data_IF_444834265291
#
_entry.id   IF_444834265291
#
_cell.length_a   1.000
_cell.length_b   1.000
_cell.length_c   1.000
_cell.angle_alpha   90.00
_cell.angle_beta   90.00
_cell.angle_gamma   90.00
#
_symmetry.space_group_name_H-M   'P 1'
#
loop_
_entity.id
_entity.type
_entity.pdbx_description
1 polymer ?
#
# COMPACT_ATOMS: atom_id res chain seq x y z
N UNK A 1 -10.31 6.69 74.41
CA UNK A 1 -10.52 6.21 73.42
C UNK A 1 -10.13 6.90 72.16
N UNK A 2 -9.09 6.35 71.35
CA UNK A 2 -8.52 6.84 70.10
C UNK A 2 -9.17 7.58 69.07
N UNK A 3 -8.06 8.58 68.74
CA UNK A 3 -7.89 8.72 67.25
C UNK A 3 -6.75 9.48 67.19
N UNK A 4 -5.88 8.86 66.67
CA UNK A 4 -4.61 9.57 65.38
C UNK A 4 -4.97 10.11 64.27
N UNK A 5 -4.59 10.92 63.68
CA UNK A 5 -4.56 11.29 62.49
C UNK A 5 -2.97 11.73 62.15
N UNK A 6 -2.20 10.83 61.85
CA UNK A 6 -1.10 10.99 61.09
C UNK A 6 -1.24 11.53 59.40
N UNK A 7 -0.56 13.05 58.81
CA UNK A 7 -0.50 13.23 57.75
C UNK A 7 0.80 13.02 57.24
N UNK A 8 0.98 11.94 55.91
CA UNK A 8 1.87 11.76 55.35
C UNK A 8 2.29 12.63 53.92
N UNK A 9 3.02 13.46 54.06
CA UNK A 9 4.29 13.33 52.66
C UNK A 9 3.58 13.91 51.40
N UNK A 10 3.53 15.35 50.97
CA UNK A 10 3.66 15.64 49.78
C UNK A 10 5.06 15.16 49.35
N UNK A 11 4.46 14.23 48.52
CA UNK A 11 5.65 13.98 47.18
C UNK A 11 5.24 13.62 46.09
N UNK A 12 4.43 13.12 44.90
CA UNK A 12 4.41 13.13 44.56
C UNK A 12 3.87 14.02 43.17
N UNK A 13 4.88 14.69 42.75
CA UNK A 13 4.71 15.78 41.06
C UNK A 13 6.04 15.66 40.86
N UNK A 14 6.49 14.81 40.52
CA UNK A 14 7.80 15.27 39.16
C UNK A 14 8.56 13.77 38.04
N UNK A 15 7.22 12.78 38.15
CA UNK A 15 7.22 12.03 37.35
C UNK A 15 6.73 11.89 36.09
N UNK A 16 5.93 12.40 36.04
CA UNK A 16 5.18 12.72 34.30
C UNK A 16 6.01 13.16 33.21
N UNK A 17 6.63 14.11 33.59
CA UNK A 17 7.09 14.95 32.25
C UNK A 17 8.56 14.57 31.60
N UNK A 18 9.63 13.28 31.86
CA UNK A 18 10.08 12.88 31.70
C UNK A 18 9.98 11.76 30.40
N UNK A 19 8.97 11.26 30.59
CA UNK A 19 9.01 10.12 30.16
C UNK A 19 8.04 10.47 28.52
N UNK A 20 7.96 10.99 28.48
CA UNK A 20 7.07 11.81 27.52
C UNK A 20 8.78 12.65 26.35
N UNK A 21 9.74 12.90 27.28
CA UNK A 21 10.85 13.64 26.48
C UNK A 21 11.99 12.76 26.16
N UNK A 22 11.68 11.30 26.57
CA UNK A 22 12.68 10.24 26.02
C UNK A 22 12.17 9.63 24.97
N UNK A 23 10.42 9.29 24.99
CA UNK A 23 9.84 8.83 23.57
C UNK A 23 9.97 9.62 22.45
N UNK A 24 9.55 11.02 23.02
CA UNK A 24 9.94 12.21 22.29
C UNK A 24 11.16 12.16 20.82
N UNK A 25 12.18 11.52 21.72
CA UNK A 25 13.19 11.99 21.24
C UNK A 25 14.14 10.58 20.41
N UNK A 26 13.31 9.65 20.94
CA UNK A 26 13.74 8.03 20.23
C UNK A 26 13.37 7.74 18.66
N UNK A 27 12.62 8.42 18.66
CA UNK A 27 11.52 7.91 16.95
C UNK A 27 12.32 8.76 16.26
N UNK A 28 13.00 10.03 16.29
CA UNK A 28 13.36 10.98 15.48
C UNK A 28 15.09 10.29 14.86
N UNK A 29 15.83 9.75 16.12
CA UNK A 29 17.15 9.04 15.71
C UNK A 29 16.73 8.06 14.49
N UNK A 30 15.55 6.98 14.49
CA UNK A 30 15.16 6.03 13.74
C UNK A 30 14.17 6.32 12.25
N UNK A 31 14.45 7.96 12.43
CA UNK A 31 13.43 8.29 11.32
C UNK A 31 14.29 9.49 10.74
N UNK A 32 14.17 9.54 9.39
CA UNK A 32 14.45 10.71 8.31
C UNK A 32 13.61 10.98 7.50
N UNK A 33 13.81 12.74 6.62
CA UNK A 33 12.71 13.01 6.16
C UNK A 33 13.36 13.54 5.04
N UNK A 34 12.63 12.86 4.01
CA UNK A 34 13.08 13.25 2.62
C UNK A 34 12.38 14.69 1.63
N UNK A 35 13.30 15.84 1.63
CA UNK A 35 12.68 16.93 1.05
C UNK A 35 13.14 17.56 -0.75
N UNK A 36 13.00 18.44 -1.33
CA UNK A 36 13.29 18.83 -2.33
C UNK A 36 13.87 20.21 -2.06
N UNK A 37 15.48 20.54 -2.41
CA UNK A 37 16.17 21.76 -2.00
C UNK A 37 17.42 21.68 -3.68
N UNK A 38 16.27 23.06 -4.16
CA UNK A 38 16.28 23.20 -5.46
C UNK A 38 16.82 21.78 -6.73
N UNK A 39 17.91 21.76 -7.09
CA UNK A 39 18.02 20.37 -8.24
C UNK A 39 18.26 19.31 -7.41
N UNK A 40 18.44 19.76 -6.01
CA UNK A 40 18.71 18.46 -5.15
C UNK A 40 17.71 17.72 -4.48
N UNK A 41 18.03 16.77 -4.03
CA UNK A 41 17.13 15.33 -2.98
C UNK A 41 17.86 15.55 -1.66
N UNK A 42 17.77 16.03 -0.54
CA UNK A 42 18.28 15.96 0.69
C UNK A 42 17.46 15.15 1.56
N UNK A 43 18.40 14.26 2.42
CA UNK A 43 17.95 13.56 3.50
C UNK A 43 17.84 14.23 4.86
N UNK A 44 17.29 14.68 5.66
CA UNK A 44 17.05 15.53 6.97
C UNK A 44 16.88 14.87 8.53
N UNK A 45 17.70 15.12 9.39
CA UNK A 45 17.14 14.51 10.39
C UNK A 45 15.60 15.60 11.10
N UNK A 46 14.56 14.58 11.53
CA UNK A 46 13.36 15.73 11.79
C UNK A 46 13.98 16.45 13.37
N UNK A 47 14.63 15.74 13.82
CA UNK A 47 14.77 17.13 15.46
C UNK A 47 15.41 17.84 15.13
N UNK A 48 16.40 18.48 14.45
CA UNK A 48 17.30 19.24 14.45
C UNK A 48 17.40 20.21 12.77
N UNK A 49 16.69 19.36 11.70
CA UNK A 49 16.63 19.90 10.55
C UNK A 49 18.00 19.71 9.74
N UNK A 50 18.71 19.23 10.14
CA UNK A 50 20.21 18.86 9.85
C UNK A 50 20.13 17.94 8.70
N UNK A 51 21.07 18.42 7.60
CA UNK A 51 21.26 17.58 6.11
C UNK A 51 22.37 16.31 6.55
N UNK A 52 21.63 15.73 6.52
CA UNK A 52 22.41 14.24 6.50
C UNK A 52 23.01 13.40 5.64
N UNK A 53 22.29 14.21 3.93
CA UNK A 53 22.49 13.19 2.69
C UNK A 53 21.78 13.80 1.90
N UNK A 54 22.72 14.11 0.77
CA UNK A 54 22.59 15.00 -0.56
C UNK A 54 22.95 14.72 -1.84
N UNK A 55 21.94 14.41 -2.84
CA UNK A 55 22.31 13.93 -3.67
C UNK A 55 21.19 14.57 -4.95
N UNK A 56 21.51 14.66 -6.13
CA UNK A 56 20.66 15.07 -7.46
C UNK A 56 19.58 13.90 -7.84
N UNK A 57 20.44 13.19 -7.62
CA UNK A 57 19.30 11.47 -7.70
C UNK A 57 18.28 11.26 -6.64
N UNK A 58 17.27 12.03 -7.08
CA UNK A 58 16.41 11.48 -5.93
C UNK A 58 16.04 9.66 -5.55
N UNK A 59 16.29 9.49 -6.41
CA UNK A 59 16.53 7.28 -5.59
C UNK A 59 17.24 7.15 -5.01
N UNK A 60 18.78 8.08 -4.97
CA UNK A 60 20.10 7.32 -4.14
C UNK A 60 19.94 8.04 -2.67
N UNK A 61 18.85 9.36 -2.57
CA UNK A 61 18.47 9.92 -1.40
C UNK A 61 17.39 9.13 -0.75
N UNK A 62 16.38 8.70 -0.92
CA UNK A 62 15.43 7.81 -0.57
C UNK A 62 15.84 6.31 -0.30
N UNK A 63 16.95 5.62 -0.82
CA UNK A 63 17.13 4.73 -0.67
C UNK A 63 18.54 4.51 0.54
N UNK A 64 19.28 6.04 0.43
CA UNK A 64 20.26 6.19 1.80
C UNK A 64 19.13 6.29 2.76
N UNK A 65 18.23 6.89 2.96
CA UNK A 65 17.28 6.85 4.16
C UNK A 65 16.76 5.20 4.45
N UNK A 66 16.47 4.68 3.55
CA UNK A 66 16.12 2.99 3.84
C UNK A 66 17.05 2.31 4.34
N UNK A 67 18.56 2.92 3.98
CA UNK A 67 18.94 1.81 4.32
C UNK A 67 20.51 2.18 5.60
N UNK A 68 19.83 3.33 6.47
CA UNK A 68 20.24 4.29 7.09
C UNK A 68 19.36 3.83 8.12
N UNK A 69 18.35 3.86 8.28
CA UNK A 69 16.91 4.19 9.15
C UNK A 69 15.71 3.30 9.13
N UNK A 70 15.05 3.17 9.93
CA UNK A 70 13.79 2.30 10.02
C UNK A 70 12.87 3.13 9.58
N UNK A 71 12.29 4.46 9.46
CA UNK A 71 11.23 5.33 8.82
C UNK A 71 12.05 6.46 7.70
N UNK A 72 11.78 6.22 6.55
CA UNK A 72 11.66 7.10 5.47
C UNK A 72 10.93 7.72 4.91
N UNK A 73 10.35 9.18 5.58
CA UNK A 73 9.12 9.98 4.93
C UNK A 73 9.69 10.75 3.54
N UNK A 74 8.76 10.37 3.04
CA UNK A 74 9.44 11.38 1.41
C UNK A 74 7.96 12.73 1.69
N UNK A 75 8.18 13.87 1.90
CA UNK A 75 8.03 15.14 2.09
C UNK A 75 7.28 15.29 0.78
N UNK A 76 5.95 16.02 0.20
CA UNK A 76 5.86 17.06 -0.64
C UNK A 76 7.30 17.82 -1.19
N UNK A 77 6.60 17.44 -2.65
CA UNK A 77 7.88 17.55 -3.80
C UNK A 77 7.75 16.68 -4.93
N UNK A 78 8.11 16.97 -6.35
CA UNK A 78 8.54 16.20 -7.34
C UNK A 78 9.87 15.25 -7.28
N UNK A 79 9.66 14.33 -7.74
CA UNK A 79 11.07 12.96 -7.35
C UNK A 79 11.12 12.20 -8.24
N UNK A 80 12.32 13.01 -9.10
CA UNK A 80 12.48 11.69 -10.30
C UNK A 80 13.37 10.71 -10.20
N UNK A 81 13.23 9.30 -9.93
CA UNK A 81 13.60 8.35 -10.00
C UNK A 81 13.89 7.54 -11.16
N UNK A 82 15.39 7.35 -11.16
CA UNK A 82 16.62 6.40 -12.04
C UNK A 82 15.99 5.43 -12.78
N UNK A 83 15.83 4.71 -11.88
CA UNK A 83 15.17 3.40 -11.85
C UNK A 83 13.96 2.93 -11.43
N UNK A 84 14.05 2.52 -9.87
CA UNK A 84 13.19 2.46 -9.24
C UNK A 84 13.40 2.24 -7.83
N UNK A 85 12.67 2.12 -6.76
CA UNK A 85 13.41 2.10 -5.63
C UNK A 85 13.00 0.97 -4.84
N UNK A 86 14.49 0.77 -4.55
CA UNK A 86 14.72 -0.84 -4.30
C UNK A 86 14.83 -0.76 -2.44
N UNK A 87 13.86 -1.93 -1.53
CA UNK A 87 13.54 -1.76 -0.46
C UNK A 87 14.99 -2.87 -0.24
N UNK A 88 15.89 -1.77 0.92
CA UNK A 88 17.48 -3.06 1.08
C UNK A 88 17.16 -3.71 1.76
N UNK A 89 16.39 -3.56 3.03
CA UNK A 89 16.63 -4.70 4.13
C UNK A 89 15.30 -4.38 4.90
N UNK A 90 15.02 -5.71 5.68
CA UNK A 90 13.53 -5.83 6.45
C UNK A 90 13.32 -5.16 6.73
N UNK A 91 12.36 -4.80 7.60
CA UNK A 91 11.52 -3.94 9.03
C UNK A 91 11.45 -2.71 8.70
N UNK A 92 11.25 -1.84 7.59
CA UNK A 92 11.60 -0.66 6.95
C UNK A 92 10.53 0.06 6.31
N UNK A 93 9.89 0.89 7.19
CA UNK A 93 8.89 2.17 6.80
C UNK A 93 9.27 2.86 5.81
N UNK A 94 8.31 3.11 4.80
CA UNK A 94 8.56 3.94 3.53
C UNK A 94 7.10 4.74 3.50
N UNK A 95 7.17 5.87 4.28
CA UNK A 95 5.94 6.88 4.02
C UNK A 95 5.86 8.07 2.52
N UNK A 96 5.42 7.99 1.59
CA UNK A 96 4.99 9.06 0.85
C UNK A 96 3.79 9.73 0.65
N UNK A 97 4.38 11.23 1.09
CA UNK A 97 3.28 12.02 1.68
C UNK A 97 2.14 12.45 0.56
N UNK A 98 1.54 13.05 0.68
CA UNK A 98 -0.22 13.38 -0.29
C UNK A 98 0.65 14.14 -1.19
N UNK A 99 1.21 15.27 -0.79
CA UNK A 99 2.36 16.26 -1.82
C UNK A 99 3.29 15.62 -2.56
N UNK A 100 3.72 14.72 -2.62
CA UNK A 100 4.63 13.86 -2.99
C UNK A 100 4.65 13.36 -4.76
N UNK A 101 4.96 13.62 -5.67
CA UNK A 101 4.84 12.94 -6.37
C UNK A 101 6.23 12.46 -7.21
N UNK A 102 6.18 11.23 -7.78
CA UNK A 102 7.37 10.24 -7.92
C UNK A 102 7.23 9.42 -9.59
N UNK A 103 8.03 9.85 -10.03
CA UNK A 103 7.91 9.39 -11.71
C UNK A 103 9.66 9.15 -12.13
N UNK A 104 9.74 8.22 -13.32
CA UNK A 104 10.66 7.85 -13.89
C UNK A 104 11.29 8.67 -14.63
N UNK A 105 12.53 8.34 -14.37
CA UNK A 105 13.46 9.41 -15.57
C UNK A 105 13.00 9.03 -17.16
N UNK A 106 12.49 9.20 -17.75
CA UNK A 106 12.46 9.13 -19.22
C UNK A 106 14.04 8.46 -19.78
N UNK A 107 14.79 9.02 -20.06
CA UNK A 107 16.42 9.32 -20.26
C UNK A 107 16.88 7.81 -20.29
N UNK A 108 16.43 7.30 -18.71
CA UNK A 108 17.66 6.17 -18.27
C UNK A 108 17.50 4.76 -18.60
N UNK A 109 17.78 3.66 -17.94
CA UNK A 109 17.32 2.28 -18.36
C UNK A 109 17.06 2.36 -17.38
N UNK A 110 15.64 1.26 -17.56
CA UNK A 110 15.03 1.06 -16.55
C UNK A 110 15.13 -0.72 -16.06
N UNK A 111 15.25 -1.38 -15.64
CA UNK A 111 15.09 -2.36 -14.73
C UNK A 111 13.79 -3.07 -14.79
N UNK A 112 13.85 -4.24 -15.49
CA UNK A 112 12.60 -4.61 -15.54
C UNK A 112 12.71 -6.37 -15.04
N UNK A 113 10.94 -6.88 -14.49
CA UNK A 113 10.69 -7.36 -13.77
C UNK A 113 9.74 -8.59 -15.52
N UNK A 114 10.27 -10.01 -15.79
CA UNK A 114 9.89 -10.55 -16.25
C UNK A 114 8.48 -11.43 -15.39
N UNK A 115 8.01 -11.81 -16.53
CA UNK A 115 6.89 -13.49 -16.36
C UNK A 115 7.76 -14.79 -16.00
N UNK A 116 7.51 -15.69 -15.29
CA UNK A 116 7.52 -17.32 -16.03
C UNK A 116 7.08 -17.56 -17.12
N UNK A 117 7.37 -17.09 -18.20
CA UNK A 117 6.56 -17.39 -19.25
C UNK A 117 7.56 -18.01 -20.19
N UNK A 118 6.56 -19.02 -21.72
CA UNK A 118 7.59 -19.67 -22.47
C UNK A 118 8.14 -18.37 -23.13
N UNK A 119 7.62 -17.53 -23.27
CA UNK A 119 7.55 -16.42 -23.95
C UNK A 119 8.18 -14.92 -23.26
N UNK A 120 9.66 -15.21 -23.07
CA UNK A 120 10.11 -13.88 -22.03
C UNK A 120 10.12 -12.73 -22.41
N UNK A 121 9.99 -11.98 -21.99
CA UNK A 121 9.59 -9.83 -23.13
C UNK A 121 8.03 -10.06 -22.99
N UNK A 122 7.32 -10.89 -22.89
CA UNK A 122 5.79 -10.85 -23.44
C UNK A 122 5.11 -9.84 -22.74
N UNK A 123 5.03 -9.42 -21.33
CA UNK A 123 4.91 -8.03 -20.83
C UNK A 123 6.23 -7.54 -19.83
N UNK A 124 6.95 -6.34 -19.89
CA UNK A 124 7.87 -5.92 -18.89
C UNK A 124 7.22 -5.09 -18.05
N UNK A 125 7.49 -5.63 -16.59
CA UNK A 125 6.98 -5.03 -15.88
C UNK A 125 8.14 -3.85 -15.05
N UNK A 126 8.01 -2.66 -14.37
CA UNK A 126 8.90 -1.33 -13.70
C UNK A 126 8.46 -1.71 -12.31
N UNK A 127 8.19 -1.64 -11.46
CA UNK A 127 7.97 -2.12 -10.16
C UNK A 127 9.08 -0.31 -9.64
N UNK A 128 8.38 0.52 -9.50
CA UNK A 128 8.43 1.79 -9.14
C UNK A 128 8.86 1.79 -7.88
N UNK A 129 8.46 1.21 -6.69
CA UNK A 129 8.77 0.57 -5.27
C UNK A 129 8.47 -0.51 -5.04
N UNK A 130 10.00 -1.31 -4.86
CA UNK A 130 10.20 -2.42 -5.10
C UNK A 130 11.11 -3.47 -3.95
N UNK A 131 9.81 -4.44 -3.37
CA UNK A 131 10.63 -5.50 -1.96
C UNK A 131 10.74 -6.40 -2.69
N UNK A 132 11.64 -7.04 -2.43
CA UNK A 132 12.52 -8.49 -2.33
C UNK A 132 12.41 -8.90 -1.88
N UNK A 133 11.32 -9.93 -1.33
CA UNK A 133 11.95 -11.29 -0.09
C UNK A 133 12.30 -10.64 1.12
N UNK A 134 11.83 -9.21 1.58
CA UNK A 134 12.26 -8.46 2.76
C UNK A 134 10.99 -8.73 3.70
N UNK A 135 11.24 -9.28 4.97
CA UNK A 135 10.07 -9.14 5.85
C UNK A 135 9.84 -8.24 6.48
N UNK A 136 8.42 -7.91 6.99
CA UNK A 136 7.92 -6.73 8.25
C UNK A 136 8.39 -5.11 7.72
N UNK A 137 8.39 -5.21 6.01
CA UNK A 137 8.06 -3.72 5.68
C UNK A 137 6.82 -3.14 5.35
N UNK A 138 6.78 -1.88 5.55
CA UNK A 138 5.94 -0.96 5.10
C UNK A 138 5.48 0.02 4.43
N UNK A 139 4.91 0.06 3.71
CA UNK A 139 4.93 1.08 2.36
C UNK A 139 3.05 1.96 2.88
N UNK A 140 3.67 3.04 2.77
CA UNK A 140 2.33 4.04 3.37
C UNK A 140 2.79 4.79 1.90
N UNK A 141 1.18 4.86 1.25
CA UNK A 141 1.30 5.63 -0.50
C UNK A 141 0.51 6.59 -0.38
N UNK A 142 0.55 7.76 -0.17
CA UNK A 142 -0.54 8.91 0.02
C UNK A 142 -0.16 10.10 -0.90
N UNK A 143 0.85 10.39 -1.64
CA UNK A 143 1.08 10.83 -2.94
C UNK A 143 0.86 10.21 -4.13
N UNK A 144 1.58 10.81 -5.18
CA UNK A 144 0.93 10.57 -6.50
C UNK A 144 2.75 9.58 -7.42
N UNK A 145 2.10 8.30 -7.53
CA UNK A 145 3.35 7.72 -8.39
C UNK A 145 2.77 7.84 -10.13
N UNK A 146 3.37 8.36 -10.76
CA UNK A 146 3.28 8.50 -12.20
C UNK A 146 3.53 7.17 -13.22
N UNK A 147 2.29 7.14 -14.00
CA UNK A 147 2.84 5.65 -14.87
C UNK A 147 3.85 6.32 -15.80
N UNK A 148 4.38 5.51 -16.13
CA UNK A 148 5.58 5.38 -17.07
C UNK A 148 5.22 4.34 -18.04
N UNK A 149 5.29 4.54 -19.30
CA UNK A 149 4.84 3.04 -20.48
C UNK A 149 5.47 3.62 -21.76
N UNK A 150 6.30 2.52 -22.22
CA UNK A 150 6.39 2.25 -23.84
C UNK A 150 6.10 1.78 -23.98
N UNK A 151 5.16 1.91 -25.45
CA UNK A 151 4.67 0.64 -26.20
C UNK A 151 5.61 0.41 -27.39
N UNK A 152 5.91 -0.55 -28.02
CA UNK A 152 6.74 -1.65 -28.61
C UNK A 152 5.57 -2.59 -29.56
N UNK A 153 6.01 -2.85 -30.89
CA UNK A 153 5.53 -3.71 -31.94
C UNK A 153 5.65 -5.38 -30.99
N UNK A 154 6.45 -5.30 -30.25
CA UNK A 154 6.67 -6.92 -29.51
C UNK A 154 6.42 -6.91 -27.47
N UNK A 155 5.30 -5.77 -27.63
CA UNK A 155 5.23 -5.41 -26.20
C UNK A 155 5.88 -4.61 -25.81
N UNK A 156 5.02 -3.91 -24.83
CA UNK A 156 5.50 -2.59 -24.03
C UNK A 156 6.42 -2.84 -22.75
N UNK A 157 6.98 -2.01 -22.27
CA UNK A 157 7.27 -1.56 -20.84
C UNK A 157 6.50 -1.29 -19.99
N UNK A 158 5.75 -1.17 -19.08
CA UNK A 158 5.03 -0.29 -17.87
C UNK A 158 5.49 -0.52 -16.45
N UNK A 159 5.13 0.73 -16.15
CA UNK A 159 5.45 0.26 -14.38
C UNK A 159 4.45 0.08 -13.75
N UNK A 160 4.73 -0.86 -12.59
CA UNK A 160 3.72 -0.82 -11.74
C UNK A 160 3.97 -0.39 -10.24
N UNK A 161 3.34 0.27 -9.51
CA UNK A 161 3.70 1.40 -8.86
C UNK A 161 4.18 0.66 -7.30
N UNK A 162 3.64 -0.17 -6.91
CA UNK A 162 4.72 -1.18 -5.52
C UNK A 162 3.99 -2.64 -5.99
N UNK A 163 5.39 -3.30 -5.64
CA UNK A 163 5.50 -4.83 -5.86
C UNK A 163 6.05 -5.39 -4.39
N UNK A 164 5.27 -6.02 -3.72
CA UNK A 164 6.18 -6.91 -3.07
C UNK A 164 6.43 -8.44 -3.54
N UNK A 165 7.88 -8.70 -3.62
CA UNK A 165 8.11 -9.90 -4.39
C UNK A 165 9.16 -11.21 -3.93
N UNK A 166 7.94 -11.74 -2.98
CA UNK A 166 8.43 -12.98 -2.60
C UNK A 166 8.95 -14.11 -3.44
N UNK A 167 9.39 -14.42 -4.35
CA UNK A 167 9.53 -15.18 -5.43
C UNK A 167 10.94 -15.73 -4.94
N UNK A 168 10.79 -16.58 -5.27
CA UNK A 168 12.14 -17.65 -4.79
C UNK A 168 11.94 -18.92 -5.35
N UNK A 169 13.39 -19.63 -5.54
CA UNK A 169 13.85 -20.94 -5.82
C UNK A 169 12.84 -22.27 -5.26
N UNK A 170 12.36 -21.75 -4.06
CA UNK A 170 11.69 -23.28 -3.28
C UNK A 170 10.41 -22.77 -3.47
N UNK A 171 10.10 -21.95 -4.27
CA UNK A 171 8.15 -21.96 -4.66
C UNK A 171 7.69 -21.49 -3.58
N UNK A 172 7.82 -21.13 -2.19
CA UNK A 172 7.13 -21.21 -1.33
C UNK A 172 6.98 -19.61 -1.23
N UNK A 173 6.48 -18.79 -0.17
CA UNK A 173 6.03 -17.63 0.50
C UNK A 173 7.79 -17.14 0.72
N UNK A 174 8.12 -15.98 -0.13
CA UNK A 174 9.72 -15.43 -0.09
C UNK A 174 9.79 -14.01 0.97
N UNK A 175 9.06 -13.94 1.76
CA UNK A 175 8.33 -13.16 2.36
C UNK A 175 7.06 -12.76 3.22
N UNK A 176 7.30 -12.46 4.51
CA UNK A 176 6.44 -12.47 5.41
C UNK A 176 5.97 -11.10 6.11
N UNK A 177 4.75 -10.90 6.60
CA UNK A 177 4.33 -9.95 7.35
C UNK A 177 5.01 -8.12 6.43
N UNK A 178 4.72 -7.47 7.69
CA UNK A 178 4.57 -5.75 6.53
C UNK A 178 3.27 -5.68 6.32
N UNK A 179 3.45 -4.15 5.79
CA UNK A 179 1.95 -3.60 5.74
C UNK A 179 2.01 -2.61 4.25
N UNK A 180 0.76 -2.86 3.32
CA UNK A 180 0.78 -2.23 1.97
C UNK A 180 -0.47 -1.12 2.00
N UNK A 181 -0.57 0.20 2.29
CA UNK A 181 -1.43 1.16 2.65
C UNK A 181 -1.14 2.30 1.36
N UNK A 182 -2.94 2.02 0.59
CA UNK A 182 -3.02 3.03 -0.50
C UNK A 182 -4.02 4.19 -0.61
N UNK A 183 -3.72 5.99 -0.26
CA UNK A 183 -4.70 6.19 -0.33
C UNK A 183 -4.67 7.41 -1.64
N UNK A 184 -3.13 7.01 -2.17
CA UNK A 184 -2.91 8.57 -2.74
C UNK A 184 -3.10 8.02 -4.55
N UNK A 185 -2.74 8.55 -5.80
CA UNK A 185 -2.75 8.00 -6.87
C UNK A 185 -2.03 7.49 -7.55
N UNK A 186 -2.16 6.64 -8.38
CA UNK A 186 -1.60 5.20 -9.46
C UNK A 186 -2.49 5.33 -10.40
N UNK A 187 -1.90 4.76 -11.65
CA UNK A 187 -3.27 4.39 -12.43
C UNK A 187 -2.76 2.97 -12.83
N UNK A 188 -2.37 2.05 -12.34
CA UNK A 188 -1.80 0.82 -12.59
C UNK A 188 -2.06 -0.13 -11.00
N UNK A 189 -1.98 -1.30 -10.78
CA UNK A 189 -1.92 -2.34 -9.93
C UNK A 189 -1.04 -2.50 -8.77
N UNK A 190 -1.44 -2.43 -7.79
CA UNK A 190 -0.64 -3.11 -6.91
C UNK A 190 -0.20 -4.48 -6.86
N UNK A 191 1.15 -4.82 -6.53
CA UNK A 191 1.23 -6.32 -6.67
C UNK A 191 1.94 -6.98 -5.22
N UNK A 192 1.10 -7.98 -4.43
CA UNK A 192 1.44 -8.67 -3.78
C UNK A 192 1.93 -10.35 -4.52
N UNK A 193 3.10 -10.70 -4.38
CA UNK A 193 3.71 -12.25 -4.69
C UNK A 193 4.40 -12.97 -4.23
N UNK A 194 3.56 -13.84 -4.03
CA UNK A 194 4.43 -14.65 -3.07
C UNK A 194 4.79 -14.36 -1.64
N UNK A 195 3.60 -13.82 -0.73
CA UNK A 195 4.02 -13.20 0.16
C UNK A 195 2.93 -13.91 0.80
N UNK A 196 3.38 -13.50 2.75
CA UNK A 196 2.60 -14.64 3.49
C UNK A 196 2.34 -13.16 4.44
N UNK A 197 1.54 -13.29 5.20
CA UNK A 197 0.88 -12.74 6.69
C UNK A 197 1.00 -10.98 6.43
N UNK A 198 0.62 -10.76 4.90
CA UNK A 198 0.91 -9.22 4.17
C UNK A 198 -0.47 -8.85 5.19
N UNK A 199 -0.53 -7.28 5.46
CA UNK A 199 -2.01 -6.50 5.98
C UNK A 199 -1.95 -5.45 5.37
N UNK A 200 -2.87 -5.06 4.50
CA UNK A 200 -3.62 -4.22 3.47
C UNK A 200 -4.51 -3.76 4.32
N UNK A 201 -4.58 -2.71 4.84
CA UNK A 201 -5.42 -2.10 5.55
C UNK A 201 -6.65 -1.52 4.80
N UNK A 202 -5.78 -0.22 3.69
CA UNK A 202 -6.81 0.20 2.80
C UNK A 202 -6.08 0.40 0.92
N UNK A 203 -6.55 -0.18 0.39
CA UNK A 203 -6.28 0.39 -0.91
C UNK A 203 -7.66 0.90 -1.75
N UNK A 204 -7.68 2.33 -2.12
CA UNK A 204 -8.21 3.19 -2.44
C UNK A 204 -8.23 3.79 -3.59
N UNK A 205 -9.06 3.89 -4.94
CA UNK A 205 -8.14 4.42 -5.95
C UNK A 205 -9.58 4.81 -6.93
N UNK A 206 -9.57 5.55 -7.05
CA UNK A 206 -10.35 6.44 -8.14
C UNK A 206 -9.57 6.74 -10.02
N UNK A 207 -8.64 5.91 -9.96
CA UNK A 207 -8.15 6.07 -11.45
C UNK A 207 -8.03 4.79 -12.68
N UNK A 208 -8.99 3.99 -11.95
CA UNK A 208 -9.45 2.85 -12.94
C UNK A 208 -8.21 1.91 -13.07
N UNK A 209 -7.53 1.22 -12.30
CA UNK A 209 -5.90 0.65 -13.11
C UNK A 209 -7.19 -0.70 -13.34
N UNK A 210 -5.99 -1.63 -14.23
CA UNK A 210 -6.99 -3.15 -14.21
C UNK A 210 -7.17 -3.57 -13.19
N UNK A 211 -6.93 -3.81 -11.80
CA UNK A 211 -7.32 -4.44 -10.63
C UNK A 211 -6.54 -3.21 -9.71
N UNK A 212 -7.45 -2.37 -8.25
CA UNK A 212 -6.44 -2.05 -7.21
C UNK A 212 -5.76 -2.94 -6.76
N UNK A 213 -5.76 -4.57 -6.57
CA UNK A 213 -4.65 -5.05 -5.71
C UNK A 213 -4.88 -6.23 -6.51
N UNK A 214 -3.19 -6.83 -7.05
CA UNK A 214 -3.05 -7.92 -7.65
C UNK A 214 -2.31 -8.94 -6.56
N UNK A 215 -2.87 -9.88 -6.47
CA UNK A 215 -2.37 -11.26 -5.61
C UNK A 215 -1.96 -12.25 -6.28
N UNK A 216 -0.64 -12.93 -6.21
CA UNK A 216 -0.59 -13.90 -6.97
C UNK A 216 0.35 -14.89 -6.00
N UNK A 217 -0.42 -16.39 -5.40
CA UNK A 217 0.95 -16.94 -4.65
C UNK A 217 1.09 -17.09 -2.96
N UNK A 218 0.13 -15.72 -2.71
CA UNK A 218 0.24 -15.00 -1.35
C UNK A 218 -0.72 -16.12 -0.04
N UNK A 219 -0.23 -16.26 1.14
CA UNK A 219 -0.36 -17.12 2.04
C UNK A 219 -0.99 -16.46 3.59
N UNK A 220 -1.85 -16.51 4.38
CA UNK A 220 -2.25 -15.90 5.19
C UNK A 220 -2.32 -14.08 5.41
N UNK A 221 -2.51 -13.46 3.98
CA UNK A 221 -3.01 -11.94 3.95
C UNK A 221 -4.16 -11.31 4.73
N UNK A 222 -4.62 -10.71 5.15
CA UNK A 222 -5.52 -9.85 5.87
C UNK A 222 -5.56 -8.40 5.20
N UNK A 223 -7.02 -8.28 4.08
CA UNK A 223 -7.32 -6.89 3.71
C UNK A 223 -8.71 -6.45 3.99
N UNK A 224 -8.45 -5.27 4.37
CA UNK A 224 -9.24 -4.05 5.09
C UNK A 224 -10.51 -3.99 4.15
N UNK A 225 -10.05 -2.29 3.73
CA UNK A 225 -10.88 -1.94 2.80
C UNK A 225 -10.24 -1.93 1.43
N UNK A 226 -10.84 -2.27 0.29
CA UNK A 226 -10.27 -2.36 -1.17
C UNK A 226 -11.09 -1.79 -1.79
N UNK A 227 -11.04 -0.54 -2.51
CA UNK A 227 -12.23 0.50 -3.26
C UNK A 227 -11.13 0.31 -4.87
N UNK A 228 -12.58 0.33 -5.54
CA UNK A 228 -12.32 0.88 -6.84
C UNK A 228 -13.06 1.71 -7.64
N UNK A 229 -13.30 3.12 -7.75
CA UNK A 229 -14.51 4.06 -8.27
C UNK A 229 -14.09 4.79 -9.28
N UNK A 230 -14.93 4.46 -10.15
CA UNK A 230 -14.50 5.31 -11.57
C UNK A 230 -14.14 6.90 -11.25
N UNK A 231 -13.00 7.53 -12.50
CA UNK A 231 -12.42 8.75 -12.66
C UNK A 231 -13.23 9.85 -12.68
N UNK A 232 -14.85 9.03 -13.84
CA UNK A 232 -15.78 9.83 -14.07
C UNK A 232 -17.23 9.52 -13.71
N UNK A 233 -18.01 10.30 -13.41
CA UNK A 233 -19.07 10.03 -12.50
C UNK A 233 -19.76 9.27 -13.41
N UNK A 234 -20.90 8.09 -12.96
CA UNK A 234 -21.22 6.95 -13.97
C UNK A 234 -20.43 6.47 -14.70
N UNK A 235 -19.12 6.63 -14.42
CA UNK A 235 -18.57 5.16 -15.38
C UNK A 235 -17.98 3.75 -14.87
N UNK A 236 -17.44 2.85 -15.51
CA UNK A 236 -17.22 1.68 -15.45
C UNK A 236 -15.29 1.38 -14.82
N UNK A 237 -15.49 0.79 -13.78
CA UNK A 237 -14.17 0.16 -13.54
C UNK A 237 -13.55 -1.36 -14.21
N UNK A 238 -12.83 -1.74 -14.59
CA UNK A 238 -12.09 -2.97 -14.77
C UNK A 238 -12.31 -3.74 -13.69
N UNK A 239 -11.30 -4.39 -12.83
CA UNK A 239 -11.38 -5.22 -11.70
C UNK A 239 -11.15 -4.47 -10.36
N UNK A 240 -12.19 -4.51 -9.38
CA UNK A 240 -11.65 -4.14 -7.92
C UNK A 240 -10.73 -4.85 -7.44
N UNK A 241 -10.49 -6.08 -7.28
CA UNK A 241 -9.12 -7.18 -7.03
C UNK A 241 -9.01 -8.16 -7.89
N UNK A 242 -7.67 -8.53 -8.05
CA UNK A 242 -7.49 -9.75 -9.29
C UNK A 242 -6.80 -10.75 -8.08
N UNK A 243 -7.47 -11.90 -7.99
CA UNK A 243 -6.68 -12.96 -7.22
C UNK A 243 -6.65 -13.71 -8.06
N UNK A 244 -5.60 -13.47 -8.68
CA UNK A 244 -4.64 -14.27 -10.30
C UNK A 244 -4.23 -15.97 -10.08
N UNK A 245 -3.73 -15.96 -9.24
CA UNK A 245 -3.71 -17.09 -8.49
C UNK A 245 -3.16 -17.58 -7.20
N UNK A 246 -3.31 -18.73 -7.13
CA UNK A 246 -2.48 -19.85 -5.61
C UNK A 246 -2.39 -19.12 -4.53
N UNK A 247 -3.32 -18.37 -4.10
CA UNK A 247 -3.88 -17.91 -3.34
C UNK A 247 -4.04 -18.57 -2.16
N UNK A 248 -3.96 -18.58 -0.94
CA UNK A 248 -4.74 -19.52 0.06
C UNK A 248 -4.88 -18.70 1.45
N UNK A 249 -5.84 -19.05 2.08
CA UNK A 249 -6.27 -18.35 3.70
C UNK A 249 -6.17 -16.45 3.01
N UNK A 250 -6.71 -15.85 2.47
CA UNK A 250 -6.58 -14.38 1.99
C UNK A 250 -8.40 -14.07 3.07
N UNK A 251 -8.24 -13.36 4.09
CA UNK A 251 -9.32 -12.64 4.36
C UNK A 251 -9.41 -10.94 3.87
N UNK A 252 -10.83 -10.91 3.43
CA UNK A 252 -11.32 -9.84 3.02
C UNK A 252 -12.37 -8.94 3.65
N UNK A 253 -12.01 -7.75 4.22
CA UNK A 253 -13.40 -7.38 5.22
C UNK A 253 -14.64 -6.53 3.64
N UNK A 254 -13.96 -5.67 3.28
CA UNK A 254 -14.54 -5.06 2.33
C UNK A 254 -13.80 -5.00 1.03
N UNK A 255 -14.76 -5.11 0.06
CA UNK A 255 -14.67 -4.56 -1.65
C UNK A 255 -15.99 -3.33 -1.75
N UNK A 256 -15.25 -2.68 -2.56
CA UNK A 256 -16.34 -1.40 -3.08
C UNK A 256 -15.82 -1.39 -4.44
N UNK A 257 -16.57 -1.95 -5.37
CA UNK A 257 -16.44 -1.64 -7.11
C UNK A 257 -17.60 -0.62 -7.48
N UNK A 258 -17.39 0.50 -8.45
CA UNK A 258 -18.18 0.81 -9.43
C UNK A 258 -18.22 0.67 -10.71
N UNK A 259 -19.58 -0.22 -10.61
CA UNK A 259 -19.85 -0.79 -12.19
C UNK A 259 -18.58 -1.77 -12.98
N UNK A 260 -18.00 -2.57 -11.88
CA UNK A 260 -16.99 -3.18 -12.25
C UNK A 260 -17.38 -3.80 -13.78
N UNK A 261 -16.37 -4.27 -14.75
CA UNK A 261 -16.25 -5.54 -15.46
C UNK A 261 -16.24 -6.59 -15.02
N UNK A 262 -15.89 -6.71 -13.40
CA UNK A 262 -15.49 -7.59 -12.57
C UNK A 262 -15.37 -6.91 -11.34
N UNK A 263 -16.16 -7.57 -10.04
CA UNK A 263 -15.34 -6.96 -8.82
C UNK A 263 -14.61 -8.12 -8.25
N UNK A 264 -14.82 -9.06 -8.37
CA UNK A 264 -13.66 -9.93 -8.06
C UNK A 264 -13.07 -11.17 -8.91
N UNK A 265 -12.17 -10.68 -9.89
CA UNK A 265 -11.41 -11.85 -10.13
C UNK A 265 -10.78 -13.00 -9.28
N UNK A 266 -11.16 -14.48 -9.54
CA UNK A 266 -10.92 -15.41 -8.61
C UNK A 266 -10.39 -16.44 -9.31
N UNK A 267 -8.69 -16.77 -9.42
CA UNK A 267 -8.62 -17.99 -9.69
C UNK A 267 -7.41 -18.61 -8.98
N UNK A 268 -7.85 -20.24 -9.08
CA UNK A 268 -7.07 -20.55 -8.21
C UNK A 268 -6.69 -20.48 -6.89
N UNK A 269 -7.47 -20.16 -6.18
CA UNK A 269 -7.50 -19.38 -4.63
C UNK A 269 -8.14 -19.57 -3.41
N UNK A 270 -8.36 -19.17 -2.22
CA UNK A 270 -9.08 -19.58 -1.43
C UNK A 270 -9.26 -18.46 -0.90
N UNK A 271 -10.42 -17.73 -0.56
CA UNK A 271 -10.82 -16.75 -0.03
C UNK A 271 -11.75 -16.45 0.65
N UNK A 272 -12.01 -15.79 1.95
CA UNK A 272 -13.24 -15.05 2.53
C UNK A 272 -13.22 -13.64 2.36
N UNK A 273 -14.30 -13.15 2.13
CA UNK A 273 -14.85 -11.84 1.89
C UNK A 273 -16.17 -11.47 2.38
N UNK A 274 -15.91 -10.87 3.44
CA UNK A 274 -17.12 -10.38 4.51
C UNK A 274 -18.09 -9.27 3.43
N UNK A 275 -18.27 -8.27 3.08
CA UNK A 275 -18.74 -7.87 2.54
C UNK A 275 -18.40 -7.38 0.88
N UNK A 276 -18.87 -7.22 0.10
CA UNK A 276 -18.97 -6.59 -1.35
C UNK A 276 -19.91 -6.09 -1.78
N UNK A 277 -19.52 -4.56 -2.09
CA UNK A 277 -20.22 -3.73 -2.34
C UNK A 277 -20.13 -3.38 -3.57
N UNK A 278 -21.09 -3.48 -4.23
CA UNK A 278 -21.56 -2.50 -5.92
C UNK A 278 -21.95 -1.35 -6.64
N UNK A 279 -21.80 -0.55 -6.73
CA UNK A 279 -21.88 0.95 -7.07
C UNK A 279 -22.49 1.00 -8.17
N UNK A 280 -23.92 0.92 -8.53
CA UNK A 280 -24.58 0.35 -9.49
C UNK A 280 -24.17 -1.13 -10.42
N UNK A 281 -24.39 -1.49 -11.32
CA UNK A 281 -24.95 -2.76 -11.98
C UNK A 281 -23.69 -3.00 -12.29
N UNK A 282 -22.81 -4.37 -11.70
CA UNK A 282 -21.17 -4.45 -12.48
C UNK A 282 -21.86 -5.73 -13.74
N UNK A 283 -20.92 -5.79 -14.28
CA UNK A 283 -21.17 -6.65 -15.54
C UNK A 283 -20.76 -8.29 -14.99
N UNK A 284 -19.86 -8.56 -13.81
CA UNK A 284 -19.77 -10.06 -13.34
C UNK A 284 -19.31 -9.48 -11.63
N UNK A 285 -20.44 -9.88 -10.74
CA UNK A 285 -19.34 -10.11 -9.23
C UNK A 285 -18.24 -10.65 -9.21
N UNK A 286 -18.52 -11.47 -9.50
CA UNK A 286 -17.30 -12.72 -9.39
C UNK A 286 -17.07 -13.50 -10.26
N UNK A 287 -15.89 -13.25 -11.39
CA UNK A 287 -15.61 -14.41 -12.41
C UNK A 287 -14.75 -15.49 -11.69
N UNK A 288 -14.79 -16.43 -12.81
CA UNK A 288 -13.94 -17.89 -11.74
C UNK A 288 -13.69 -18.44 -12.91
N UNK A 289 -12.74 -18.22 -13.67
CA UNK A 289 -11.55 -18.24 -14.45
C UNK A 289 -11.07 -19.81 -14.26
N UNK A 290 -10.87 -20.48 -15.15
CA UNK A 290 -9.68 -21.80 -15.70
C UNK A 290 -8.57 -20.85 -15.20
N UNK A 291 -7.15 -21.09 -14.53
CA UNK A 291 -5.91 -20.60 -14.63
C UNK A 291 -5.71 -20.16 -16.16
N UNK A 292 -5.37 -18.83 -16.28
CA UNK A 292 -5.30 -18.23 -17.85
C UNK A 292 -3.84 -17.53 -17.67
N UNK A 293 -3.07 -17.66 -18.92
CA UNK A 293 -1.91 -16.28 -18.92
C UNK A 293 -0.70 -17.04 -17.85
N UNK A 294 0.29 -16.32 -18.50
CA UNK A 294 1.46 -16.10 -17.63
C UNK A 294 1.38 -16.12 -16.18
N UNK A 295 2.36 -16.50 -15.19
CA UNK A 295 1.80 -16.45 -13.89
C UNK A 295 3.19 -16.40 -13.42
N UNK A 296 3.13 -14.69 -12.49
CA UNK A 296 4.39 -14.58 -11.95
C UNK A 296 4.95 -15.34 -10.72
N UNK A 297 3.73 -15.82 -9.74
CA UNK A 297 4.13 -16.52 -8.79
C UNK A 297 4.98 -17.89 -8.62
N UNK A 298 6.52 -18.12 -8.29
CA UNK A 298 6.78 -19.62 -8.02
C UNK A 298 6.09 -20.99 -7.13
N UNK A 299 5.01 -20.24 -6.51
CA UNK A 299 4.34 -21.36 -6.05
C UNK A 299 3.45 -22.68 -6.66
N UNK A 300 3.59 -23.59 -5.87
CA UNK A 300 3.21 -25.15 -7.41
C UNK A 300 1.48 -24.23 -7.36
N UNK A 301 1.13 -25.37 -8.65
CA UNK A 301 -0.58 -25.02 -8.14
C UNK A 301 -0.97 -25.97 -7.23
N UNK A 302 -2.24 -25.43 -6.80
CA UNK A 302 -3.16 -26.52 -6.00
C UNK A 302 -4.17 -27.32 -6.14
N UNK A 303 -4.17 -26.63 -7.60
CA UNK A 303 -5.96 -27.81 -8.37
C UNK A 303 -7.17 -27.37 -8.42
N UNK A 304 -7.30 -26.50 -7.30
CA UNK A 304 -8.53 -26.09 -6.37
C UNK A 304 -8.62 -24.30 -6.12
N UNK A 305 -9.90 -24.15 -5.36
CA UNK A 305 -10.39 -22.66 -5.19
C UNK A 305 -11.50 -22.88 -4.39
N UNK A 306 -11.62 -21.80 -3.58
CA UNK A 306 -13.03 -21.45 -2.63
C UNK A 306 -13.35 -20.16 -2.69
N UNK A 307 -14.20 -19.29 -3.01
CA UNK A 307 -14.93 -17.99 -2.60
C UNK A 307 -15.73 -17.95 -1.63
N UNK A 308 -15.68 -17.67 -0.53
CA UNK A 308 -16.61 -17.60 0.52
C UNK A 308 -17.52 -16.09 0.43
N UNK A 309 -18.18 -15.79 0.40
CA UNK A 309 -18.46 -14.25 -0.07
C UNK A 309 -20.36 -14.26 1.12
N UNK A 310 -19.46 -13.57 1.90
CA UNK A 310 -20.69 -13.75 3.30
C UNK A 310 -21.68 -12.36 2.97
N UNK A 311 -21.93 -11.34 2.67
CA UNK A 311 -22.63 -9.85 2.61
C UNK A 311 -22.44 -9.44 1.19
N UNK A 312 -23.30 -9.48 0.43
CA UNK A 312 -23.49 -8.59 -1.37
C UNK A 312 -24.89 -7.73 -1.50
N UNK A 313 -24.28 -6.30 -1.70
CA UNK A 313 -24.75 -5.34 -1.66
C UNK A 313 -24.88 -4.63 -2.87
N UNK A 314 -25.80 -4.52 -3.77
CA UNK A 314 -25.72 -4.08 -5.49
C UNK A 314 -26.19 -2.67 -4.75
N UNK A 315 -25.82 -1.69 -5.19
CA UNK A 315 -26.57 -0.30 -5.10
C UNK A 315 -26.69 0.81 -6.71
N UNK A 316 -27.81 -0.64 -7.57
CA UNK A 316 -28.15 -0.20 -8.51
C UNK A 316 -28.46 1.62 -8.84
N UNK A 317 -29.41 2.08 -8.56
CA UNK A 317 -29.83 3.14 -8.11
C UNK A 317 -28.52 4.32 -7.94
N UNK A 318 -27.26 4.53 -7.79
CA UNK A 318 -26.37 5.19 -7.13
C UNK A 318 -26.30 5.82 -8.44
N UNK A 319 -26.10 7.42 -7.71
CA UNK A 319 -26.08 8.32 -8.83
C UNK A 319 -24.64 9.18 -9.02
N UNK A 320 -23.79 8.56 -8.07
CA UNK A 320 -22.22 9.16 -7.58
C UNK A 320 -21.91 8.37 -6.88
N UNK A 321 -20.37 8.58 -7.21
CA UNK A 321 -19.60 7.95 -5.82
C UNK A 321 -18.44 8.92 -5.72
N UNK A 322 -17.83 8.84 -4.72
CA UNK A 322 -15.72 9.87 -4.45
C UNK A 322 -15.54 9.06 -2.97
N UNK A 323 -14.32 9.37 -3.65
CA UNK A 323 -13.34 8.46 -2.05
C UNK A 323 -12.83 9.81 -1.08
N UNK A 324 -12.91 10.46 -0.38
CA UNK A 324 -12.87 11.10 0.42
C UNK A 324 -11.63 10.72 1.65
N UNK A 325 -10.42 11.24 2.03
CA UNK A 325 -9.31 10.49 2.51
C UNK A 325 -8.90 11.87 3.28
N UNK A 326 -8.92 11.39 4.52
CA UNK A 326 -8.38 12.11 5.71
C UNK A 326 -6.55 11.66 5.91
N UNK A 327 -5.74 12.26 5.46
CA UNK A 327 -4.39 11.54 5.37
C UNK A 327 -3.73 12.79 6.50
N UNK A 328 -3.02 12.29 7.46
CA UNK A 328 -1.93 13.40 8.06
C UNK A 328 -1.25 14.40 7.29
N UNK A 329 -0.66 15.15 8.18
CA UNK A 329 0.26 16.49 7.54
C UNK A 329 1.38 15.48 7.80
N UNK A 330 2.72 15.46 6.81
CA UNK A 330 4.31 15.35 7.36
C UNK A 330 4.77 16.74 7.35
N UNK A 331 5.66 17.01 8.32
CA UNK A 331 6.04 15.81 9.22
C UNK A 331 5.30 16.45 10.54
N UNK A 332 4.54 16.29 10.90
CA UNK A 332 3.62 17.17 11.87
C UNK A 332 3.28 16.09 12.60
N UNK A 333 2.58 15.46 12.24
CA UNK A 333 1.54 14.08 12.34
C UNK A 333 2.89 13.02 12.85
N UNK A 334 4.02 13.01 12.99
CA UNK A 334 4.85 12.18 13.56
C UNK A 334 5.10 11.75 15.12
N UNK A 335 5.14 10.80 15.81
CA UNK A 335 5.47 9.54 14.92
C UNK A 335 4.09 8.68 14.79
N UNK A 336 3.36 9.12 15.23
CA UNK A 336 2.03 8.39 15.28
C UNK A 336 0.74 8.86 14.74
N UNK A 337 -0.25 8.66 13.81
CA UNK A 337 -1.17 9.18 13.34
C UNK A 337 -2.42 8.21 12.78
N UNK A 338 -3.00 8.48 12.36
CA UNK A 338 -4.60 7.55 11.90
C UNK A 338 -4.43 8.36 10.60
N UNK A 339 -5.15 7.56 9.59
CA UNK A 339 -5.27 7.50 8.19
C UNK A 339 -6.43 6.91 8.14
N UNK A 340 -8.06 8.07 7.58
CA UNK A 340 -9.30 7.37 7.36
C UNK A 340 -9.78 7.60 5.78
N UNK A 341 -10.50 6.32 4.98
CA UNK A 341 -10.60 6.80 3.85
C UNK A 341 -12.39 6.40 4.13
N UNK A 342 -13.57 7.02 3.57
CA UNK A 342 -14.56 6.71 3.36
C UNK A 342 -14.79 6.99 1.71
N UNK A 343 -15.67 5.81 1.56
CA UNK A 343 -16.02 5.81 0.25
C UNK A 343 -17.32 5.94 0.30
N UNK A 344 -17.72 7.45 -0.37
CA UNK A 344 -19.28 8.06 -0.27
C UNK A 344 -19.82 7.62 -1.01
N UNK A 345 -20.84 7.14 -1.21
CA UNK A 345 -21.67 7.50 -2.19
C UNK A 345 -23.07 7.68 -2.26
N UNK A 346 -23.51 8.66 -3.54
CA UNK A 346 -24.87 8.98 -3.43
C UNK A 346 -25.81 8.34 -4.15
N UNK A 347 -26.90 8.26 -3.40
CA UNK A 347 -28.48 7.79 -3.59
C UNK A 347 -29.56 8.60 -4.64
N UNK A 348 -30.23 8.51 -4.46
CA UNK A 348 -31.88 9.37 -4.89
C UNK A 348 -32.08 9.79 -3.68
N UNK A 349 -32.95 11.14 -4.22
CA UNK A 349 -33.34 11.78 -2.86
C UNK A 349 -32.84 12.09 -1.80
N UNK A 350 -31.37 12.64 -2.60
CA UNK A 350 -30.34 13.22 -1.63
C UNK A 350 -29.78 12.43 -0.11
N UNK A 351 -29.85 10.73 -0.18
CA UNK A 351 -29.55 10.18 0.37
C UNK A 351 -28.01 9.67 0.59
N UNK A 352 -27.17 9.35 1.50
CA UNK A 352 -25.97 8.94 1.12
C UNK A 352 -25.74 8.03 2.00
N UNK A 353 -24.69 7.03 1.52
CA UNK A 353 -24.15 5.75 2.05
C UNK A 353 -22.59 5.83 2.34
N UNK A 354 -22.21 6.00 3.62
CA UNK A 354 -20.73 5.78 3.67
C UNK A 354 -19.79 4.35 4.31
N UNK A 355 -18.68 4.07 3.52
CA UNK A 355 -18.42 2.70 3.85
C UNK A 355 -16.76 3.32 4.47
N UNK A 356 -16.39 3.36 5.76
CA UNK A 356 -15.04 4.18 6.29
C UNK A 356 -14.42 2.77 6.60
N UNK A 357 -12.81 2.72 6.63
CA UNK A 357 -12.02 2.44 7.09
C UNK A 357 -11.05 3.34 7.70
N UNK A 358 -10.35 2.82 8.68
CA UNK A 358 -9.51 3.63 9.81
C UNK A 358 -8.17 2.92 9.77
N UNK A 359 -7.02 3.03 10.24
CA UNK A 359 -5.76 2.24 10.13
C UNK A 359 -4.81 3.34 10.68
N UNK A 360 -4.59 3.37 11.91
CA UNK A 360 -3.77 3.79 13.40
C UNK A 360 -1.69 3.41 12.99
N UNK A 361 -1.19 4.15 12.74
CA UNK A 361 0.04 3.68 13.02
C UNK A 361 1.13 4.54 13.78
N UNK A 362 1.97 3.87 14.62
CA UNK A 362 2.89 4.42 15.27
C UNK A 362 4.37 4.03 15.40
N UNK A 363 4.95 5.07 14.81
CA UNK A 363 6.56 4.69 14.53
C UNK A 363 7.33 5.10 15.48
N UNK A 364 6.97 4.84 17.04
CA UNK A 364 7.83 5.04 18.22
C UNK A 364 8.16 2.94 18.16
N UNK A 365 7.08 2.55 18.01
CA UNK A 365 6.94 0.76 18.95
C UNK A 365 7.76 -0.37 18.03
N UNK A 366 8.43 0.08 16.81
CA UNK A 366 9.42 -0.91 16.36
C UNK A 366 10.45 -0.92 17.10
N UNK A 367 10.24 -2.02 18.41
CA UNK A 367 11.43 -2.08 19.08
C UNK A 367 12.12 -3.60 18.23
N UNK A 368 13.37 -3.13 17.90
CA UNK A 368 14.17 -4.02 17.32
C UNK A 368 14.34 -5.36 18.30
N UNK A 369 13.58 -6.58 18.33
CA UNK A 369 13.89 -7.94 18.81
C UNK A 369 15.24 -7.78 18.77
N UNK A 370 16.02 -7.89 19.25
CA UNK A 370 17.42 -8.37 19.08
C UNK A 370 17.33 -9.93 19.16
#
# INVERSE_FOLDING_TARGET
MLSSVTHPLLLSFAFTLTATSCLQAAWQNDTVLIQKEGNSTVVKHPGDNKTLFKNTDSQLAIEWGLKTVTHTVILGGEYVISDRIDIPRPGVTLVVDQHATLRLNPESTHTTIDFKSRNAGYWQMLPMIYNKGHDDVQILMFGTLEKWKIESKDNGKQTLPIMFDGRNEKGNCGLSGGVMMVTGHATDSFWLVDSARVHVPIVALDTNPGASLVLEGCEDCHLGLIASISPTKGGNTAETIDLNSRNIDITIERLVGERSQEIIDCNESHVIVEDVISIGSPRKMFGRGPISGPRYTNRRSFGSRSLDVRNTTILENAVGSRLIHEVPRFPDALPAFTVQTTVEIALPNNQKKHYVRKAAFDLSDQTTSE
#
